data_IF_530302696963
#
_entry.id   IF_530302696963
#
_cell.length_a   1.000
_cell.length_b   1.000
_cell.length_c   1.000
_cell.angle_alpha   90.00
_cell.angle_beta   90.00
_cell.angle_gamma   90.00
#
_symmetry.space_group_name_H-M   'P 1'
#
loop_
_entity.id
_entity.type
_entity.pdbx_description
1 polymer ?
#
# COMPACT_ATOMS: atom_id res chain seq x y z
N UNK A 1 27.32 -3.08 -1.01
CA UNK A 1 28.79 -2.59 -0.61
C UNK A 1 28.81 -1.67 -1.79
N UNK A 2 27.79 -0.71 -1.88
CA UNK A 2 28.12 0.57 -2.77
C UNK A 2 27.19 2.18 -2.57
N UNK A 3 26.92 1.92 -1.29
CA UNK A 3 26.10 3.47 -0.46
C UNK A 3 27.05 3.90 -0.46
N UNK A 4 28.19 4.36 -0.72
CA UNK A 4 29.15 5.25 -0.56
C UNK A 4 29.19 6.19 -1.71
N UNK A 5 28.72 5.92 -3.05
CA UNK A 5 29.24 5.88 -4.12
C UNK A 5 28.98 6.87 -4.89
N UNK A 6 27.48 7.21 -4.16
CA UNK A 6 26.55 9.03 -4.52
C UNK A 6 27.56 9.97 -3.86
N UNK A 7 27.85 10.63 -3.17
CA UNK A 7 28.53 11.21 -2.39
C UNK A 7 29.95 11.45 -3.35
N UNK A 8 30.69 9.84 -3.44
CA UNK A 8 31.88 9.66 -4.04
C UNK A 8 32.00 10.06 -5.37
N UNK A 9 30.84 10.53 -6.07
CA UNK A 9 30.79 9.77 -7.57
C UNK A 9 30.55 11.76 -8.04
N UNK A 10 29.57 12.70 -6.80
CA UNK A 10 29.86 13.61 -7.24
C UNK A 10 31.36 14.59 -6.68
N UNK A 11 31.62 14.15 -5.72
CA UNK A 11 32.99 14.39 -5.95
C UNK A 11 33.98 14.19 -7.02
N UNK A 12 33.92 13.22 -7.69
CA UNK A 12 34.51 12.65 -8.74
C UNK A 12 34.39 13.59 -10.29
N UNK A 13 33.07 13.76 -10.24
CA UNK A 13 32.75 14.79 -10.87
C UNK A 13 33.34 16.49 -10.52
N UNK A 14 33.09 17.00 -9.52
CA UNK A 14 33.71 17.95 -9.04
C UNK A 14 35.43 17.75 -9.51
N UNK A 15 35.69 17.11 -9.06
CA UNK A 15 37.46 17.08 -9.32
C UNK A 15 37.44 16.97 -11.27
N UNK A 16 36.98 16.06 -12.19
CA UNK A 16 36.46 15.95 -13.58
C UNK A 16 36.73 18.16 -13.98
N UNK A 17 35.26 18.51 -13.42
CA UNK A 17 35.41 19.96 -13.51
C UNK A 17 36.66 20.81 -13.12
N UNK A 18 37.10 20.48 -12.27
CA UNK A 18 38.42 21.19 -11.37
C UNK A 18 39.53 21.12 -12.76
N UNK A 19 39.41 20.05 -13.45
CA UNK A 19 40.49 19.41 -14.59
C UNK A 19 40.57 20.00 -15.63
N UNK A 20 38.89 20.42 -15.88
CA UNK A 20 38.42 21.30 -17.32
C UNK A 20 39.08 22.33 -16.91
N UNK A 21 38.92 23.49 -15.71
CA UNK A 21 39.00 24.75 -15.56
C UNK A 21 40.29 25.04 -15.57
N UNK A 22 41.72 23.89 -15.84
CA UNK A 22 42.91 24.06 -16.30
C UNK A 22 43.91 24.23 -17.30
N UNK A 23 42.65 24.03 -18.28
CA UNK A 23 42.84 24.30 -19.77
C UNK A 23 42.91 25.93 -19.64
N UNK A 24 43.59 26.58 -20.59
CA UNK A 24 43.12 28.43 -20.79
C UNK A 24 42.17 28.39 -21.86
N UNK A 25 41.42 29.45 -21.02
CA UNK A 25 40.58 30.27 -22.33
C UNK A 25 39.20 29.38 -22.28
N UNK A 26 38.31 29.62 -21.78
CA UNK A 26 36.60 30.43 -21.93
C UNK A 26 35.91 29.88 -20.47
N UNK A 27 35.49 31.05 -19.80
CA UNK A 27 34.91 30.43 -18.32
C UNK A 27 33.86 30.01 -18.57
N UNK A 28 33.90 28.51 -18.75
CA UNK A 28 32.53 27.97 -18.43
C UNK A 28 31.65 27.94 -16.96
N UNK A 29 30.51 28.41 -17.32
CA UNK A 29 29.84 29.16 -15.69
C UNK A 29 29.86 27.57 -15.27
N UNK A 30 30.11 28.04 -13.73
CA UNK A 30 29.73 26.63 -12.56
C UNK A 30 28.42 26.44 -12.81
N UNK A 31 27.42 27.33 -13.50
CA UNK A 31 26.10 26.60 -13.54
C UNK A 31 25.85 25.29 -14.65
N UNK A 32 26.64 25.66 -15.69
CA UNK A 32 26.81 24.66 -16.73
C UNK A 32 27.69 23.35 -16.59
N UNK A 33 28.76 23.92 -15.61
CA UNK A 33 29.36 22.61 -15.11
C UNK A 33 28.21 21.39 -13.96
N UNK A 34 27.80 22.07 -13.17
CA UNK A 34 26.74 21.47 -12.53
C UNK A 34 25.80 20.76 -13.51
N UNK A 35 25.06 21.57 -14.64
CA UNK A 35 23.62 21.01 -15.54
C UNK A 35 24.70 19.85 -16.11
N UNK A 36 25.86 20.05 -16.47
CA UNK A 36 26.44 18.92 -17.44
C UNK A 36 27.10 17.62 -16.11
N UNK A 37 27.11 18.23 -14.57
CA UNK A 37 27.54 16.61 -14.40
C UNK A 37 26.10 16.29 -14.02
N UNK A 38 25.20 16.53 -13.42
CA UNK A 38 24.08 16.24 -13.58
C UNK A 38 23.78 15.74 -14.55
N UNK A 39 23.65 15.91 -15.86
CA UNK A 39 23.21 15.47 -16.87
C UNK A 39 24.20 13.58 -16.92
N UNK A 40 25.51 13.70 -16.80
CA UNK A 40 26.37 13.04 -16.89
C UNK A 40 25.85 11.70 -15.82
N UNK A 41 25.54 11.99 -14.36
CA UNK A 41 25.08 11.38 -13.41
C UNK A 41 23.79 10.06 -13.81
N UNK A 42 22.77 11.17 -14.69
CA UNK A 42 21.54 10.71 -15.25
C UNK A 42 21.68 9.69 -16.49
N UNK A 43 22.48 10.16 -16.93
CA UNK A 43 22.89 9.30 -18.33
C UNK A 43 23.60 7.58 -17.86
N UNK A 44 24.50 8.20 -16.90
CA UNK A 44 25.49 6.65 -16.32
C UNK A 44 25.23 5.90 -15.20
N UNK A 45 24.09 6.33 -14.14
CA UNK A 45 23.83 5.89 -12.72
C UNK A 45 22.30 6.02 -12.80
N UNK A 46 21.83 6.88 -13.55
CA UNK A 46 20.04 7.12 -13.43
C UNK A 46 19.61 6.71 -14.65
N UNK A 47 18.18 6.85 -14.60
CA UNK A 47 17.37 6.92 -15.82
C UNK A 47 17.54 7.83 -16.46
N UNK A 48 18.68 8.73 -17.34
CA UNK A 48 18.36 9.13 -18.67
C UNK A 48 17.57 9.90 -18.55
N UNK A 49 17.02 10.55 -19.19
CA UNK A 49 16.07 11.62 -19.75
C UNK A 49 14.45 11.48 -18.45
N UNK A 50 14.57 10.30 -18.21
CA UNK A 50 13.07 10.18 -17.13
C UNK A 50 14.00 10.11 -15.59
N UNK A 51 14.74 10.23 -15.53
CA UNK A 51 15.44 10.43 -14.08
C UNK A 51 14.90 11.59 -13.28
N UNK A 52 14.48 12.89 -13.99
CA UNK A 52 14.19 13.84 -13.31
C UNK A 52 12.22 13.46 -13.24
N UNK A 53 11.69 12.74 -13.62
CA UNK A 53 10.43 12.11 -13.62
C UNK A 53 10.49 11.20 -12.48
N UNK A 54 11.13 9.93 -11.99
CA UNK A 54 11.38 9.44 -11.14
C UNK A 54 12.10 9.53 -10.19
N UNK A 55 11.99 11.17 -9.62
CA UNK A 55 12.58 12.08 -8.40
C UNK A 55 11.70 12.74 -8.00
N UNK A 56 10.32 13.03 -8.85
CA UNK A 56 9.55 13.94 -8.63
C UNK A 56 8.43 13.52 -7.96
N UNK A 57 8.16 13.28 -6.50
CA UNK A 57 7.30 12.53 -5.55
C UNK A 57 5.59 13.06 -5.58
N UNK A 58 5.36 14.03 -6.81
CA UNK A 58 4.31 14.63 -7.11
C UNK A 58 3.58 13.52 -7.98
N UNK A 59 4.54 12.50 -8.59
CA UNK A 59 4.53 11.61 -9.97
C UNK A 59 4.04 10.71 -9.36
N UNK A 60 2.75 9.73 -10.16
CA UNK A 60 2.42 8.24 -9.10
C UNK A 60 2.85 7.59 -10.21
N UNK A 61 2.68 7.97 -11.61
CA UNK A 61 3.10 7.26 -12.37
C UNK A 61 3.94 7.76 -13.87
N UNK A 62 4.49 6.88 -14.74
CA UNK A 62 5.24 7.52 -15.80
C UNK A 62 5.53 6.90 -17.05
N UNK A 63 4.51 7.29 -18.25
CA UNK A 63 4.29 5.95 -19.07
C UNK A 63 5.08 6.92 -20.70
N UNK A 64 5.95 5.77 -20.90
CA UNK A 64 6.93 5.78 -22.02
C UNK A 64 5.99 4.96 -22.94
N UNK A 65 5.72 5.15 -24.34
CA UNK A 65 4.48 4.58 -25.37
C UNK A 65 5.00 4.66 -26.42
N UNK A 66 6.80 4.78 -26.87
CA UNK A 66 7.03 4.59 -27.67
C UNK A 66 7.75 5.73 -28.41
N UNK A 67 8.09 5.76 -29.52
CA UNK A 67 8.78 6.25 -30.38
C UNK A 67 7.98 8.01 -30.74
N UNK A 68 8.64 9.20 -30.61
CA UNK A 68 7.85 10.20 -31.59
C UNK A 68 6.75 10.28 -30.95
N UNK A 69 6.25 9.98 -29.44
CA UNK A 69 5.26 9.82 -28.38
C UNK A 69 5.87 11.28 -26.91
N UNK A 70 4.92 12.25 -26.77
CA UNK A 70 5.61 12.71 -25.22
C UNK A 70 5.59 11.14 -24.41
N UNK A 71 6.51 11.64 -22.82
CA UNK A 71 6.01 10.72 -22.06
C UNK A 71 5.02 11.44 -21.51
N UNK A 72 4.43 10.69 -20.70
CA UNK A 72 2.93 11.12 -20.14
C UNK A 72 3.13 10.52 -18.78
N UNK A 73 2.65 11.64 -17.56
CA UNK A 73 2.80 11.50 -16.09
C UNK A 73 1.46 11.49 -15.93
N UNK A 74 1.70 10.77 -14.80
CA UNK A 74 -0.21 11.35 -13.64
C UNK A 74 0.42 11.81 -12.53
N UNK A 75 0.09 12.79 -12.30
CA UNK A 75 0.28 14.11 -11.52
C UNK A 75 -0.56 13.76 -10.25
N UNK A 76 -0.32 13.70 -8.79
CA UNK A 76 -0.97 13.30 -7.97
C UNK A 76 -2.30 14.30 -7.94
N UNK A 77 -2.03 15.67 -8.25
CA UNK A 77 -3.43 16.48 -8.20
C UNK A 77 -4.18 16.71 -9.15
N UNK A 78 -3.36 17.00 -10.70
CA UNK A 78 -3.81 17.40 -12.24
C UNK A 78 -3.72 16.31 -13.07
N UNK A 79 -3.82 14.94 -12.53
CA UNK A 79 -3.99 13.58 -13.39
C UNK A 79 -2.78 13.36 -14.22
N UNK A 80 -3.33 13.29 -15.64
CA UNK A 80 -2.70 12.63 -16.70
C UNK A 80 -2.38 14.18 -17.54
N UNK A 81 -1.06 13.69 -17.54
CA UNK A 81 -0.37 15.09 -18.25
C UNK A 81 0.58 14.65 -18.95
N UNK A 82 0.70 15.38 -20.09
CA UNK A 82 2.05 14.98 -21.23
C UNK A 82 3.21 16.21 -20.70
N UNK A 83 4.42 15.53 -21.05
CA UNK A 83 5.97 15.78 -20.17
C UNK A 83 6.22 16.45 -22.16
N UNK A 84 7.80 17.50 -21.93
CA UNK A 84 8.17 17.98 -23.00
C UNK A 84 9.18 16.88 -23.71
N UNK A 85 9.40 15.50 -22.79
CA UNK A 85 10.26 14.40 -22.87
C UNK A 85 9.67 13.72 -23.96
N UNK A 86 10.70 13.51 -25.23
CA UNK A 86 10.36 12.71 -26.37
C UNK A 86 11.69 11.93 -26.93
N UNK A 87 11.22 10.59 -26.96
CA UNK A 87 12.50 9.76 -27.51
C UNK A 87 11.81 9.34 -29.15
N UNK A 88 13.06 9.98 -29.47
CA UNK A 88 13.10 9.88 -31.04
C UNK A 88 13.59 8.62 -31.93
N UNK A 89 14.17 7.75 -31.11
CA UNK A 89 14.86 6.75 -31.13
C UNK A 89 14.56 5.30 -30.68
N UNK A 90 13.80 4.13 -31.19
CA UNK A 90 13.67 2.85 -30.58
C UNK A 90 14.89 2.26 -29.36
N UNK A 91 16.00 2.17 -30.03
CA UNK A 91 17.19 1.87 -29.76
C UNK A 91 17.61 2.74 -28.15
N UNK A 92 17.44 4.50 -28.28
CA UNK A 92 17.35 4.95 -26.76
C UNK A 92 16.28 4.15 -25.91
N UNK A 93 15.25 4.04 -25.65
CA UNK A 93 14.26 3.44 -24.98
C UNK A 93 14.36 1.85 -24.76
N UNK A 94 14.70 1.27 -25.62
CA UNK A 94 15.70 -0.21 -25.79
C UNK A 94 16.47 0.04 -24.36
N UNK A 95 17.88 1.03 -24.57
CA UNK A 95 19.04 0.90 -23.62
C UNK A 95 18.38 1.70 -22.48
N UNK A 96 17.14 2.09 -21.80
CA UNK A 96 16.71 2.54 -20.81
C UNK A 96 16.44 1.27 -20.17
N UNK A 97 15.39 0.41 -20.83
CA UNK A 97 14.52 -1.19 -20.42
C UNK A 97 15.35 -1.76 -20.26
N UNK A 98 17.01 -1.72 -21.09
CA UNK A 98 17.93 -3.10 -21.14
C UNK A 98 18.87 -2.55 -19.68
N UNK A 99 18.97 -1.08 -19.33
CA UNK A 99 19.50 -0.41 -18.41
C UNK A 99 18.64 -1.18 -17.11
N UNK A 100 17.39 -1.02 -16.78
CA UNK A 100 16.71 -1.26 -15.90
C UNK A 100 16.33 -2.62 -15.73
N UNK A 101 16.26 -3.50 -16.68
CA UNK A 101 16.29 -5.35 -16.87
C UNK A 101 17.59 -5.65 -15.76
N UNK A 102 18.28 -4.78 -15.78
CA UNK A 102 19.81 -5.21 -15.26
C UNK A 102 20.21 -4.42 -13.63
N UNK A 103 19.29 -3.59 -13.48
CA UNK A 103 19.63 -3.65 -12.41
C UNK A 103 19.12 -4.09 -10.94
N UNK A 104 17.45 -4.60 -12.00
CA UNK A 104 16.93 -5.88 -11.15
C UNK A 104 17.65 -6.97 -11.08
N UNK A 105 18.70 -7.19 -12.08
CA UNK A 105 19.01 -9.05 -12.42
C UNK A 105 17.69 -9.80 -13.30
N UNK A 106 16.66 -8.87 -14.21
CA UNK A 106 16.23 -9.00 -14.94
C UNK A 106 16.60 -9.31 -16.15
N UNK A 107 15.88 -9.77 -17.41
CA UNK A 107 16.47 -9.86 -18.59
C UNK A 107 14.66 -9.74 -19.95
N UNK A 108 15.38 -9.04 -20.58
CA UNK A 108 14.33 -8.56 -21.80
C UNK A 108 15.06 -8.72 -22.91
N UNK A 109 14.22 -9.92 -24.24
CA UNK A 109 14.46 -10.32 -25.08
C UNK A 109 13.43 -10.59 -25.98
N UNK A 110 13.60 -10.74 -27.37
CA UNK A 110 12.79 -10.81 -28.24
C UNK A 110 11.98 -12.79 -27.62
N UNK A 111 12.60 -13.45 -27.20
CA UNK A 111 12.50 -15.10 -26.11
C UNK A 111 11.36 -14.21 -25.15
N UNK A 112 11.59 -13.54 -24.64
CA UNK A 112 11.35 -13.11 -23.13
C UNK A 112 10.49 -11.38 -23.24
N UNK A 113 9.31 -10.58 -24.12
CA UNK A 113 10.03 -9.95 -24.60
C UNK A 113 8.73 -8.69 -23.69
N UNK A 114 8.66 -9.19 -22.54
CA UNK A 114 7.98 -8.61 -20.98
C UNK A 114 8.67 -8.39 -19.93
N UNK A 115 9.01 -7.05 -19.17
CA UNK A 115 9.64 -7.27 -18.23
C UNK A 115 8.49 -6.40 -17.01
N UNK A 116 8.75 -7.46 -16.02
CA UNK A 116 7.72 -7.16 -15.03
C UNK A 116 8.54 -7.30 -13.81
N UNK A 117 9.04 -6.10 -12.79
CA UNK A 117 9.74 -5.87 -12.07
C UNK A 117 10.21 -4.28 -10.93
N UNK A 118 10.79 -4.59 -10.29
CA UNK A 118 10.57 -3.44 -9.14
C UNK A 118 11.95 -2.90 -9.20
N UNK A 119 12.18 -1.60 -9.10
CA UNK A 119 13.81 -0.81 -8.47
C UNK A 119 13.92 -0.63 -7.71
N UNK A 120 14.95 -0.79 -7.35
CA UNK A 120 15.69 -0.32 -6.37
C UNK A 120 14.77 0.72 -5.12
N UNK A 121 14.23 1.70 -6.05
CA UNK A 121 13.13 2.79 -4.94
C UNK A 121 12.38 2.07 -4.41
N UNK A 122 11.81 1.16 -5.08
CA UNK A 122 10.49 -0.09 -4.72
C UNK A 122 9.55 0.36 -5.28
N UNK A 123 9.66 1.43 -6.55
CA UNK A 123 8.94 1.94 -7.86
C UNK A 123 8.45 0.37 -8.63
N UNK A 124 7.34 0.00 -9.05
CA UNK A 124 6.96 -0.89 -10.16
C UNK A 124 7.16 -0.28 -11.66
N UNK A 125 8.09 -1.32 -12.41
CA UNK A 125 8.09 -1.50 -13.60
C UNK A 125 7.82 -2.58 -14.64
N UNK A 126 7.21 -2.13 -15.68
CA UNK A 126 6.53 -2.66 -16.67
C UNK A 126 6.71 -2.23 -18.39
N UNK A 127 7.73 -3.19 -18.90
CA UNK A 127 7.86 -2.75 -20.01
C UNK A 127 7.55 -3.83 -21.10
N UNK A 128 7.11 -3.14 -22.36
CA UNK A 128 7.25 -4.79 -23.35
C UNK A 128 7.59 -4.40 -24.71
N UNK A 129 8.58 -5.27 -25.09
CA UNK A 129 9.32 -4.62 -26.37
C UNK A 129 8.85 -5.71 -27.46
N UNK A 130 9.10 -4.94 -29.04
CA UNK A 130 8.65 -5.87 -30.33
C UNK A 130 8.68 -7.30 -29.61
N UNK A 131 8.27 -8.21 -30.63
CA UNK A 131 7.39 -8.49 -31.78
C UNK A 131 5.86 -7.98 -30.91
N UNK A 132 5.71 -7.44 -29.35
CA UNK A 132 3.88 -7.93 -28.61
C UNK A 132 3.92 -6.31 -29.08
N UNK A 133 4.68 -5.85 -28.66
CA UNK A 133 4.59 -3.90 -28.51
C UNK A 133 4.69 -3.75 -29.89
N UNK A 134 3.63 -3.33 -30.57
CA UNK A 134 3.34 -3.33 -32.34
C UNK A 134 4.09 -1.61 -32.53
N UNK A 135 3.68 -0.90 -31.66
CA UNK A 135 4.39 0.55 -31.89
C UNK A 135 5.33 0.96 -31.25
N UNK A 136 6.77 0.21 -31.55
CA UNK A 136 7.97 0.26 -31.09
C UNK A 136 7.90 -0.09 -29.57
N UNK A 137 9.34 -0.03 -28.24
CA UNK A 137 9.12 -0.05 -26.93
C UNK A 137 8.53 0.03 -25.85
N UNK A 138 7.89 -0.15 -25.22
CA UNK A 138 6.74 0.86 -24.19
C UNK A 138 7.62 0.30 -22.81
N UNK A 139 7.33 1.78 -21.74
CA UNK A 139 7.59 1.04 -20.14
C UNK A 139 6.25 1.59 -19.69
N UNK A 140 5.91 1.57 -18.30
CA UNK A 140 5.60 2.19 -17.43
C UNK A 140 6.06 2.07 -15.84
N UNK A 141 5.85 2.93 -15.35
CA UNK A 141 6.97 3.16 -13.70
C UNK A 141 5.69 3.39 -13.24
N UNK A 142 4.96 2.43 -11.85
CA UNK A 142 4.24 2.85 -11.03
C UNK A 142 5.43 3.34 -9.68
N UNK A 143 5.24 4.71 -9.57
CA UNK A 143 5.52 4.89 -8.45
C UNK A 143 6.08 4.72 -6.89
N UNK A 144 6.96 4.29 -6.25
CA UNK A 144 6.63 3.77 -4.61
C UNK A 144 6.54 5.29 -4.10
N UNK A 145 5.15 5.26 -3.17
CA UNK A 145 4.81 6.52 -2.64
C UNK A 145 6.30 6.36 -1.03
N UNK A 146 7.12 7.17 -1.21
CA UNK A 146 8.52 7.28 0.63
C UNK A 146 7.14 7.35 1.60
N UNK A 147 6.36 7.81 1.54
CA UNK A 147 5.85 8.52 2.87
C UNK A 147 4.16 8.14 2.36
N UNK A 148 3.40 6.87 2.82
CA UNK A 148 2.17 6.66 2.76
C UNK A 148 1.54 7.05 2.93
N UNK A 149 0.14 7.19 2.90
CA UNK A 149 -1.02 7.87 3.60
C UNK A 149 -0.97 7.27 4.91
N UNK A 150 -1.31 8.48 5.78
CA UNK A 150 -1.66 7.43 7.41
C UNK A 150 -3.17 7.58 7.89
N UNK A 151 -3.92 6.37 8.65
CA UNK A 151 -5.17 6.95 8.91
C UNK A 151 -5.50 8.77 9.54
N UNK A 152 -4.96 9.43 9.63
CA UNK A 152 -4.84 11.16 10.14
C UNK A 152 -5.24 11.41 8.37
N UNK A 153 -4.79 11.03 7.45
CA UNK A 153 -4.86 11.05 6.38
C UNK A 153 -6.31 10.91 5.58
N UNK A 154 -6.47 9.20 5.83
CA UNK A 154 -7.74 8.93 5.45
C UNK A 154 -9.00 9.90 6.48
N UNK A 155 -8.77 10.19 7.57
CA UNK A 155 -9.98 11.10 8.52
C UNK A 155 -9.70 12.68 7.34
N UNK A 156 -9.23 12.96 7.71
CA UNK A 156 -8.69 14.26 7.01
C UNK A 156 -9.41 14.24 5.30
N UNK A 157 -9.50 13.37 4.42
CA UNK A 157 -10.16 12.93 3.01
C UNK A 157 -11.31 12.78 3.27
N UNK A 158 -11.67 12.06 4.29
CA UNK A 158 -12.96 11.51 4.85
C UNK A 158 -13.47 10.32 3.97
N UNK A 159 -12.26 9.47 4.01
CA UNK A 159 -12.12 8.22 3.41
C UNK A 159 -13.09 7.53 4.56
N UNK A 160 -12.41 7.94 6.01
CA UNK A 160 -12.94 7.45 7.15
C UNK A 160 -13.74 8.14 7.98
N UNK A 161 -14.36 7.67 8.87
CA UNK A 161 -15.16 9.13 10.33
C UNK A 161 -13.79 8.51 11.22
N UNK A 162 -13.26 9.62 12.55
CA UNK A 162 -12.89 9.61 13.14
C UNK A 162 -13.56 8.04 14.13
N UNK A 163 -14.83 8.25 14.33
CA UNK A 163 -15.43 7.28 15.37
C UNK A 163 -14.96 6.05 14.48
N UNK A 164 -14.88 5.41 13.56
CA UNK A 164 -14.98 4.03 12.93
C UNK A 164 -13.42 3.83 12.54
N UNK A 165 -12.66 4.61 12.22
CA UNK A 165 -11.25 4.41 12.58
C UNK A 165 -11.06 4.30 14.59
N UNK A 166 -11.23 4.88 15.01
CA UNK A 166 -11.38 4.66 16.44
C UNK A 166 -11.96 2.54 16.61
N UNK A 167 -12.35 2.79 16.47
CA UNK A 167 -14.14 1.08 16.47
C UNK A 167 -12.83 -0.01 16.01
N UNK A 168 -12.17 0.52 14.80
CA UNK A 168 -11.01 -0.31 13.95
C UNK A 168 -9.46 -0.55 14.98
N UNK A 169 -9.36 0.65 15.44
CA UNK A 169 -8.13 0.11 16.41
C UNK A 169 -8.95 -0.67 17.98
N UNK A 170 -9.91 0.02 18.08
CA UNK A 170 -10.21 -1.30 19.48
C UNK A 170 -10.49 -2.93 18.92
N UNK A 171 -10.99 -2.59 17.73
CA UNK A 171 -11.34 -4.35 17.29
C UNK A 171 -10.04 -5.00 16.95
N UNK A 172 -8.87 -4.27 15.94
CA UNK A 172 -7.71 -5.12 15.33
C UNK A 172 -6.92 -5.30 16.78
N UNK A 173 -6.56 -4.27 17.71
CA UNK A 173 -5.70 -4.64 18.19
C UNK A 173 -6.24 -5.81 19.29
N UNK A 174 -7.90 -5.62 19.37
CA UNK A 174 -8.62 -6.40 20.48
C UNK A 174 -8.41 -6.41 21.71
N UNK A 175 -7.74 -5.23 22.94
CA UNK A 175 -6.96 -5.28 23.88
C UNK A 175 -5.77 -6.09 24.06
N UNK A 176 -5.60 -6.86 23.36
CA UNK A 176 -4.24 -7.73 23.35
C UNK A 176 -4.76 -9.33 23.65
N UNK A 177 -6.21 -9.64 23.72
CA UNK A 177 -6.77 -10.71 23.98
C UNK A 177 -7.63 -11.13 22.55
N UNK A 178 -7.91 -10.45 21.54
CA UNK A 178 -8.67 -11.31 20.67
C UNK A 178 -8.67 -10.22 19.03
N UNK A 179 -8.26 -10.01 18.76
CA UNK A 179 -8.17 -9.30 17.52
C UNK A 179 -8.68 -9.41 16.10
N UNK A 180 -9.57 -8.97 15.88
CA UNK A 180 -10.23 -9.09 14.64
C UNK A 180 -9.55 -9.36 13.11
N UNK A 181 -10.19 -10.56 12.75
CA UNK A 181 -9.88 -10.45 11.17
C UNK A 181 -10.80 -9.28 10.13
N UNK A 182 -10.16 -8.65 9.01
CA UNK A 182 -10.76 -8.07 7.78
C UNK A 182 -10.47 -8.17 6.66
N UNK A 183 -11.50 -8.01 5.50
CA UNK A 183 -11.14 -8.16 4.32
C UNK A 183 -11.55 -6.83 3.75
N UNK A 184 -10.83 -5.94 3.10
CA UNK A 184 -10.79 -4.50 2.32
C UNK A 184 -11.38 -5.04 0.75
N UNK A 185 -12.35 -4.72 0.23
CA UNK A 185 -13.17 -4.86 -0.82
C UNK A 185 -13.45 -3.39 -1.48
N UNK A 186 -13.14 -3.74 -2.46
CA UNK A 186 -13.90 -2.36 -3.40
C UNK A 186 -13.18 -2.70 -4.71
N UNK A 187 -13.77 -1.83 -5.94
CA UNK A 187 -13.39 -1.82 -7.25
C UNK A 187 -11.45 -1.23 -7.72
N UNK A 188 -10.98 -0.93 -8.90
CA UNK A 188 -9.76 -0.89 -8.98
C UNK A 188 -9.64 0.67 -8.71
N UNK A 189 -8.23 0.80 -7.95
CA UNK A 189 -8.10 2.39 -7.46
C UNK A 189 -9.37 3.10 -6.56
N UNK A 190 -9.70 2.48 -5.73
CA UNK A 190 -10.77 2.58 -4.89
C UNK A 190 -9.62 3.12 -3.50
N UNK A 191 -8.20 2.41 -3.38
CA UNK A 191 -7.41 2.57 -2.15
C UNK A 191 -7.63 1.50 -1.01
N UNK A 192 -8.18 0.39 -1.31
CA UNK A 192 -7.87 -1.08 -0.32
C UNK A 192 -6.35 -1.06 0.33
N UNK A 193 -5.59 -1.21 -0.66
CA UNK A 193 -4.11 -1.19 -0.16
C UNK A 193 -3.86 0.02 0.77
N UNK A 194 -4.34 0.98 0.69
CA UNK A 194 -3.86 2.35 1.19
C UNK A 194 -4.43 2.35 2.28
N UNK A 195 -5.90 1.65 2.67
CA UNK A 195 -6.63 1.52 3.95
C UNK A 195 -6.33 0.68 4.89
N UNK A 196 -5.72 -0.75 3.94
CA UNK A 196 -4.93 -1.46 4.52
C UNK A 196 -3.68 -1.21 5.05
N UNK A 197 -2.83 -0.60 5.20
CA UNK A 197 -2.04 0.11 5.16
C UNK A 197 -1.85 1.08 6.62
N UNK A 198 -3.03 2.05 6.07
CA UNK A 198 -3.68 2.69 7.77
C UNK A 198 -3.85 1.74 8.69
N UNK A 199 -4.87 1.61 8.42
CA UNK A 199 -5.41 0.52 9.21
C UNK A 199 -4.55 -0.82 10.26
N UNK A 200 -3.55 -1.01 9.64
CA UNK A 200 -2.37 -2.09 10.06
C UNK A 200 -1.26 -1.37 11.13
N UNK A 201 -1.38 0.20 10.80
CA UNK A 201 -0.66 0.67 12.29
C UNK A 201 -1.86 0.32 13.64
N UNK A 202 -2.99 0.27 13.94
CA UNK A 202 -3.47 -0.40 14.86
C UNK A 202 -3.64 -1.40 15.10
N UNK A 203 -2.34 -2.73 14.96
CA UNK A 203 -2.04 -4.06 15.35
C UNK A 203 -0.77 -3.19 16.21
N UNK A 204 -1.08 -4.22 17.48
CA UNK A 204 -0.58 -4.23 18.54
C UNK A 204 0.96 -4.19 18.40
N UNK A 205 2.09 -3.33 19.43
CA UNK A 205 3.32 -3.42 18.39
C UNK A 205 3.97 -4.48 19.30
N UNK A 206 3.36 -5.32 20.31
CA UNK A 206 4.23 -6.94 20.18
C UNK A 206 4.40 -8.20 19.44
N UNK A 207 3.03 -7.52 18.75
CA UNK A 207 2.85 -8.59 17.44
C UNK A 207 3.81 -9.07 16.40
N UNK A 208 4.05 -10.22 16.04
CA UNK A 208 4.69 -10.59 14.96
C UNK A 208 4.00 -10.49 13.76
N UNK A 209 4.12 -9.68 12.49
CA UNK A 209 3.29 -9.66 11.79
C UNK A 209 4.48 -10.36 10.48
N UNK A 210 3.25 -10.37 9.37
CA UNK A 210 4.33 -10.98 8.22
C UNK A 210 2.96 -10.48 7.33
N UNK A 211 3.81 -9.72 5.87
CA UNK A 211 3.22 -9.29 5.30
C UNK A 211 3.46 -10.36 3.98
N UNK A 212 2.76 -10.72 2.58
CA UNK A 212 2.63 -11.24 1.77
C UNK A 212 2.02 -10.91 0.66
N UNK A 213 2.71 -10.25 -0.45
CA UNK A 213 2.40 -9.41 -1.28
C UNK A 213 2.66 -9.65 -2.67
N UNK A 214 2.51 -9.69 -4.01
CA UNK A 214 2.33 -9.95 -5.22
C UNK A 214 3.34 -8.82 -5.70
N UNK A 215 4.03 -7.54 -5.49
CA UNK A 215 4.75 -6.51 -5.52
C UNK A 215 4.39 -5.89 -3.93
N UNK A 216 5.64 -5.38 -3.00
CA UNK A 216 5.27 -5.16 -1.52
C UNK A 216 4.91 -3.59 -1.92
N UNK A 217 3.87 -3.16 -1.77
CA UNK A 217 3.50 -1.88 -1.38
C UNK A 217 3.14 -1.10 0.11
N UNK A 218 2.95 -1.89 0.78
CA UNK A 218 2.78 -2.05 2.75
C UNK A 218 3.75 -1.79 3.29
N UNK A 219 3.68 -0.53 4.01
CA UNK A 219 4.52 0.23 4.31
C UNK A 219 4.28 -0.07 6.30
N UNK A 220 4.28 -0.85 6.58
CA UNK A 220 3.53 -0.76 8.49
C UNK A 220 4.72 -0.19 8.91
N UNK A 221 4.54 0.81 10.05
CA UNK A 221 5.16 1.09 11.01
C UNK A 221 5.49 0.32 12.52
N UNK A 222 6.07 -0.97 12.09
CA UNK A 222 6.19 -2.02 13.63
C UNK A 222 7.57 -2.60 12.91
N UNK A 223 8.18 -2.80 14.25
CA UNK A 223 9.59 -2.97 14.07
C UNK A 223 9.51 -5.01 13.90
N UNK A 224 8.62 -5.54 14.28
CA UNK A 224 8.50 -6.81 13.85
C UNK A 224 7.77 -7.08 12.99
N UNK A 225 8.16 -6.57 11.74
CA UNK A 225 7.63 -6.83 10.33
C UNK A 225 8.69 -7.77 9.74
N UNK A 226 7.92 -9.44 9.03
CA UNK A 226 8.57 -9.84 7.82
C UNK A 226 7.53 -9.43 6.11
N UNK A 227 8.14 -9.30 5.50
CA UNK A 227 7.84 -8.56 4.14
C UNK A 227 7.96 -9.58 3.45
N UNK A 228 7.34 -10.38 2.56
CA UNK A 228 7.75 -11.51 1.46
C UNK A 228 6.60 -11.43 0.02
N UNK A 229 7.52 -11.14 -0.57
CA UNK A 229 7.09 -10.99 -2.37
C UNK A 229 6.92 -11.89 -2.85
N UNK A 230 6.26 -12.08 -3.95
CA UNK A 230 5.79 -13.55 -4.65
C UNK A 230 7.21 -13.53 -5.85
N UNK A 231 7.43 -14.71 -6.35
CA UNK A 231 8.77 -14.40 -7.56
C UNK A 231 8.20 -15.33 -8.61
N UNK A 232 7.68 -14.53 -9.50
CA UNK A 232 7.44 -15.17 -11.30
C UNK A 232 8.51 -16.12 -11.23
N UNK A 233 8.14 -17.29 -12.39
CA UNK A 233 9.03 -18.21 -12.95
C UNK A 233 10.43 -17.17 -13.80
N UNK A 234 11.59 -17.91 -13.73
CA UNK A 234 12.45 -17.51 -14.78
C UNK A 234 12.24 -17.74 -16.08
N UNK A 235 13.34 -17.53 -16.82
CA UNK A 235 13.05 -17.96 -18.20
C UNK A 235 12.43 -19.37 -19.06
N UNK A 236 13.61 -20.18 -17.31
CA UNK A 236 13.24 -21.85 -17.72
C UNK A 236 12.28 -22.53 -17.37
N UNK A 237 10.76 -21.88 -17.08
CA UNK A 237 9.96 -21.92 -16.08
C UNK A 237 10.27 -22.82 -14.44
N UNK A 238 11.31 -21.94 -13.86
CA UNK A 238 11.29 -22.49 -12.76
C UNK A 238 11.76 -21.31 -11.22
N UNK A 239 11.68 -21.86 -10.39
CA UNK A 239 11.97 -20.94 -9.35
C UNK A 239 10.78 -19.60 -9.06
N UNK A 240 9.28 -20.07 -9.69
CA UNK A 240 8.12 -19.62 -9.02
C UNK A 240 8.19 -19.66 -7.48
N UNK A 241 7.56 -18.62 -6.43
CA UNK A 241 6.98 -18.56 -5.84
C UNK A 241 5.60 -17.40 -5.40
N UNK A 242 4.69 -18.86 -5.49
CA UNK A 242 3.60 -18.05 -5.53
C UNK A 242 3.14 -17.39 -4.09
N UNK A 243 1.99 -17.13 -3.72
CA UNK A 243 1.12 -16.23 -2.95
C UNK A 243 0.92 -17.55 -1.94
N UNK A 244 0.48 -18.60 -2.37
CA UNK A 244 0.11 -19.73 -1.54
C UNK A 244 1.46 -20.20 -0.98
N UNK A 245 2.59 -20.46 -1.38
CA UNK A 245 3.67 -20.62 -0.95
C UNK A 245 3.94 -19.89 -0.02
N UNK A 246 4.12 -18.90 -0.37
CA UNK A 246 4.56 -17.68 0.85
C UNK A 246 3.52 -17.78 2.17
N UNK A 247 2.62 -17.85 1.87
CA UNK A 247 1.17 -17.78 3.11
C UNK A 247 1.67 -19.39 3.90
N UNK A 248 1.99 -20.47 2.78
CA UNK A 248 1.96 -21.74 4.08
C UNK A 248 3.49 -21.43 4.42
N UNK A 249 4.64 -20.54 3.76
CA UNK A 249 5.72 -20.49 4.31
C UNK A 249 5.58 -20.08 6.05
N UNK A 250 4.90 -18.43 5.64
CA UNK A 250 4.31 -17.70 6.90
C UNK A 250 3.98 -18.67 7.98
N UNK A 251 3.24 -19.40 8.02
CA UNK A 251 2.99 -20.48 9.27
C UNK A 251 3.88 -21.02 9.64
N UNK A 252 5.22 -21.70 9.47
CA UNK A 252 5.97 -21.58 9.76
C UNK A 252 7.05 -21.11 10.94
N UNK A 253 6.83 -19.71 10.87
CA UNK A 253 7.39 -19.16 11.18
C UNK A 253 6.84 -17.85 12.31
N UNK A 254 5.93 -18.67 12.95
CA UNK A 254 5.03 -17.96 14.26
C UNK A 254 4.30 -17.06 14.02
N UNK A 255 3.89 -16.85 12.76
CA UNK A 255 2.99 -14.93 13.23
C UNK A 255 2.32 -14.93 14.04
N UNK A 256 1.28 -13.94 14.62
CA UNK A 256 0.47 -13.35 15.13
C UNK A 256 -0.51 -12.80 14.11
N UNK A 257 0.21 -11.90 13.22
CA UNK A 257 -1.19 -11.72 12.26
C UNK A 257 -0.42 -11.96 10.64
N UNK A 258 -1.02 -12.59 10.18
CA UNK A 258 -0.66 -12.30 8.59
C UNK A 258 -1.40 -11.54 7.35
N UNK A 259 -0.66 -10.51 6.71
CA UNK A 259 -1.55 -9.88 6.19
C UNK A 259 -0.79 -10.53 4.21
N UNK A 260 -2.20 -10.77 3.51
CA UNK A 260 -2.14 -10.43 2.21
C UNK A 260 -2.49 -9.46 1.48
N UNK A 261 -1.51 -8.64 0.65
CA UNK A 261 -1.96 -7.65 -0.37
C UNK A 261 -3.24 -8.20 -1.04
N UNK A 262 -3.25 -8.84 -2.41
CA UNK A 262 -4.72 -9.28 -2.62
C UNK A 262 -4.78 -10.68 -2.53
N UNK A 263 -5.97 -10.91 -2.23
CA UNK A 263 -6.32 -12.14 -2.35
C UNK A 263 -7.17 -12.36 -3.99
N UNK A 264 -6.82 -13.51 -4.77
CA UNK A 264 -7.33 -13.58 -6.06
C UNK A 264 -7.65 -14.82 -6.25
N UNK A 265 -6.18 -15.87 -5.72
CA UNK A 265 -6.65 -17.66 -5.68
C UNK A 265 -6.48 -18.52 -4.62
N UNK A 266 -5.81 -19.62 -5.43
CA UNK A 266 -5.88 -20.81 -4.01
C UNK A 266 -5.34 -20.52 -2.37
N UNK A 267 -4.67 -19.05 -2.25
CA UNK A 267 -3.61 -18.55 -1.10
C UNK A 267 -5.14 -18.29 -0.65
N UNK A 268 -6.46 -18.35 -0.72
CA UNK A 268 -7.58 -17.84 0.59
C UNK A 268 -7.60 -19.20 1.27
N UNK A 269 -7.74 -19.92 0.83
CA UNK A 269 -7.89 -21.61 1.65
C UNK A 269 -7.03 -21.71 2.41
N UNK A 270 -5.93 -21.15 2.09
CA UNK A 270 -4.45 -21.34 3.11
C UNK A 270 -4.65 -20.71 3.97
N UNK A 271 -4.78 -19.07 3.91
CA UNK A 271 -5.31 -17.83 5.11
C UNK A 271 -6.31 -17.89 5.48
N UNK A 272 -7.71 -18.56 5.61
CA UNK A 272 -8.59 -18.55 5.94
C UNK A 272 -8.54 -20.07 7.22
N UNK A 273 -7.89 -20.86 6.94
CA UNK A 273 -7.45 -21.82 7.70
C UNK A 273 -6.33 -21.84 8.48
N UNK A 274 -5.52 -20.43 8.11
CA UNK A 274 -5.04 -20.06 9.39
C UNK A 274 -5.53 -18.93 10.39
N UNK A 275 -6.56 -18.18 9.67
CA UNK A 275 -7.53 -17.79 10.46
C UNK A 275 -8.60 -18.65 11.92
N UNK A 276 -8.80 -19.44 10.85
CA UNK A 276 -9.40 -20.69 11.83
C UNK A 276 -8.85 -21.20 13.02
N UNK A 277 -7.55 -21.55 12.69
CA UNK A 277 -6.26 -21.75 13.56
C UNK A 277 -5.90 -21.09 14.43
N UNK A 278 -6.14 -20.27 15.01
CA UNK A 278 -5.83 -19.05 16.12
C UNK A 278 -5.12 -17.69 15.38
N UNK A 279 -4.41 -17.84 14.17
CA UNK A 279 -4.13 -16.51 13.56
C UNK A 279 -4.76 -15.53 13.45
N UNK A 280 -4.71 -13.97 13.23
CA UNK A 280 -5.46 -12.97 12.88
C UNK A 280 -4.99 -12.39 11.58
N UNK A 281 -5.66 -11.85 10.91
CA UNK A 281 -5.38 -11.02 9.39
C UNK A 281 -5.75 -10.04 9.05
N UNK A 282 -5.44 -10.04 7.59
CA UNK A 282 -5.82 -9.17 7.18
C UNK A 282 -5.90 -9.39 5.11
N UNK A 283 -6.54 -8.81 4.57
CA UNK A 283 -6.73 -9.07 2.87
C UNK A 283 -7.49 -8.05 2.15
N UNK A 284 -6.83 -7.73 1.40
CA UNK A 284 -8.27 -7.12 0.08
C UNK A 284 -8.18 -7.81 -0.81
N UNK A 285 -9.60 -7.93 -1.55
CA UNK A 285 -9.84 -8.32 -2.67
C UNK A 285 -10.79 -7.25 -3.64
N UNK A 286 -10.89 -7.24 -4.75
CA UNK A 286 -11.65 -7.16 -5.30
C UNK A 286 -13.24 -7.70 -5.33
N UNK A 287 -14.21 -6.60 -5.20
CA UNK A 287 -15.22 -7.08 -5.46
C UNK A 287 -17.04 -5.05 -5.25
N UNK A 288 -17.61 -5.52 -5.75
CA UNK A 288 -18.62 -4.33 -5.90
C UNK A 288 -19.05 -4.10 -4.27
N UNK A 289 -20.01 -5.31 -3.58
CA UNK A 289 -20.05 -5.30 -2.29
C UNK A 289 -19.76 -6.13 -1.27
N UNK A 290 -20.38 -6.24 -0.17
CA UNK A 290 -20.14 -7.28 0.72
C UNK A 290 -20.61 -8.54 0.62
N UNK A 291 -21.77 -8.63 -0.21
CA UNK A 291 -22.63 -10.36 -0.45
C UNK A 291 -21.50 -10.93 -1.82
N UNK A 292 -20.99 -10.00 -2.84
CA UNK A 292 -20.09 -10.29 -4.22
C UNK A 292 -19.03 -10.65 -3.03
N UNK A 293 -18.50 -9.90 -2.28
CA UNK A 293 -17.12 -10.47 -1.24
C UNK A 293 -17.04 -11.71 -1.16
N UNK A 294 -18.22 -12.70 -0.35
CA UNK A 294 -18.54 -13.65 0.01
C UNK A 294 -18.52 -15.09 -1.03
N UNK A 295 -19.42 -14.46 -1.96
CA UNK A 295 -19.38 -15.09 -3.43
C UNK A 295 -18.03 -15.40 -4.03
N UNK A 296 -17.38 -14.23 -4.22
CA UNK A 296 -16.09 -14.68 -5.00
C UNK A 296 -15.26 -15.34 -3.77
N UNK A 297 -15.18 -15.53 -2.48
CA UNK A 297 -14.61 -16.59 -1.83
C UNK A 297 -14.45 -17.62 -1.62
N UNK A 298 -16.22 -17.83 -1.81
CA UNK A 298 -16.80 -19.56 -2.06
C UNK A 298 -16.45 -20.19 -3.25
N UNK A 299 -16.70 -19.22 -4.20
CA UNK A 299 -16.58 -19.89 -5.52
C UNK A 299 -15.03 -20.02 -6.28
N UNK A 300 -14.72 -20.56 -7.00
CA UNK A 300 -13.30 -20.59 -7.81
C UNK A 300 -12.91 -19.42 -8.88
N UNK A 301 -11.33 -18.72 -8.19
CA UNK A 301 -10.49 -19.98 -8.01
C UNK A 301 -9.98 -19.93 -6.14
N UNK A 302 -11.09 -19.44 -5.54
CA UNK A 302 -10.70 -19.58 -4.03
C UNK A 302 -11.37 -20.54 -3.37
N UNK A 303 -12.61 -20.77 -3.38
CA UNK A 303 -12.86 -21.88 -3.23
C UNK A 303 -13.33 -22.05 -1.35
N UNK A 304 -12.98 -20.72 -1.20
CA UNK A 304 -13.33 -21.14 0.61
C UNK A 304 -14.53 -22.06 0.90
N UNK A 305 -14.39 -22.81 2.31
CA UNK A 305 -16.08 -23.39 2.55
C UNK A 305 -16.46 -22.28 3.19
N UNK A 306 -17.67 -22.56 3.08
CA UNK A 306 -18.61 -21.49 3.68
C UNK A 306 -18.28 -21.09 5.07
N UNK A 307 -18.32 -22.58 5.84
CA UNK A 307 -17.73 -22.56 7.09
C UNK A 307 -16.21 -22.04 7.44
N UNK A 308 -15.92 -21.55 6.97
CA UNK A 308 -14.41 -20.96 7.10
C UNK A 308 -14.14 -19.37 6.93
N UNK A 309 -15.58 -18.89 6.38
CA UNK A 309 -15.88 -17.48 6.03
C UNK A 309 -16.01 -16.77 7.94
N UNK A 310 -16.66 -17.60 8.38
CA UNK A 310 -17.03 -17.19 9.75
C UNK A 310 -15.15 -16.73 10.78
N UNK A 311 -14.57 -17.03 10.31
CA UNK A 311 -13.33 -16.10 10.93
C UNK A 311 -13.10 -14.90 10.65
N UNK A 312 -13.58 -14.02 9.20
CA UNK A 312 -13.81 -13.05 9.11
C UNK A 312 -14.67 -12.63 9.95
N UNK A 313 -14.52 -10.90 10.63
CA UNK A 313 -15.46 -10.61 11.81
C UNK A 313 -15.59 -9.43 11.06
N UNK A 314 -15.10 -8.81 9.63
CA UNK A 314 -15.51 -7.62 9.20
C UNK A 314 -15.12 -7.70 7.48
N UNK A 315 -16.08 -6.97 6.85
CA UNK A 315 -15.93 -6.45 5.69
C UNK A 315 -16.12 -5.08 4.78
N UNK A 316 -14.99 -4.57 4.79
CA UNK A 316 -14.64 -3.29 4.75
C UNK A 316 -15.14 -2.83 3.21
N UNK A 317 -16.56 -2.14 2.74
CA UNK A 317 -16.36 -1.71 1.42
C UNK A 317 -15.98 -0.53 1.06
N UNK A 318 -15.03 -0.19 -0.05
CA UNK A 318 -14.37 0.84 -0.26
C UNK A 318 -14.90 1.28 -1.92
N UNK A 319 -14.97 2.50 -1.88
CA UNK A 319 -15.15 2.45 -3.12
C UNK A 319 -14.83 4.18 -3.41
N UNK A 320 -14.42 4.12 -4.95
CA UNK A 320 -13.74 5.45 -5.81
C UNK A 320 -15.40 6.33 -6.50
N UNK A 321 -15.61 7.57 -5.81
CA UNK A 321 -16.77 8.49 -6.14
C UNK A 321 -16.08 9.41 -7.34
N UNK A 322 -17.06 9.58 -8.28
CA UNK A 322 -16.58 10.36 -9.31
C UNK A 322 -18.12 11.57 -8.73
N UNK A 323 -17.54 13.05 -8.69
CA UNK A 323 -18.13 14.35 -8.96
C UNK A 323 -18.54 14.61 -10.43
N UNK A 324 -19.48 15.42 -10.94
CA UNK A 324 -20.08 15.28 -11.64
C UNK A 324 -18.80 16.56 -12.53
N UNK A 325 -18.17 17.02 -11.65
CA UNK A 325 -16.84 18.11 -12.06
C UNK A 325 -15.39 17.12 -12.41
N UNK A 326 -15.71 16.14 -12.66
CA UNK A 326 -14.87 14.85 -12.86
C UNK A 326 -13.71 14.26 -11.55
N UNK A 327 -13.77 15.35 -10.73
CA UNK A 327 -12.92 15.11 -9.68
C UNK A 327 -13.61 14.17 -8.66
N UNK A 328 -12.58 12.75 -8.06
CA UNK A 328 -12.76 11.91 -7.75
C UNK A 328 -12.49 11.85 -6.10
N UNK A 329 -13.21 11.28 -5.45
CA UNK A 329 -12.80 10.51 -4.05
C UNK A 329 -13.41 9.23 -3.71
N UNK A 330 -12.54 9.20 -2.13
CA UNK A 330 -12.57 7.58 -1.80
C UNK A 330 -13.65 7.58 -0.39
N UNK A 331 -14.40 6.59 -0.26
CA UNK A 331 -15.61 6.75 0.85
C UNK A 331 -15.42 5.03 1.08
N UNK A 332 -15.35 5.00 2.86
CA UNK A 332 -15.98 3.18 2.99
C UNK A 332 -17.38 3.52 2.99
N UNK A 333 -17.94 2.53 1.64
CA UNK A 333 -19.20 3.14 1.66
C UNK A 333 -19.96 1.67 2.52
N UNK A 334 -19.44 0.72 3.26
CA UNK A 334 -20.36 0.03 3.94
C UNK A 334 -19.21 -0.93 4.98
N UNK A 335 -19.89 -0.97 6.26
CA UNK A 335 -18.96 -1.88 7.02
C UNK A 335 -19.75 -3.38 7.16
N UNK A 336 -19.73 -4.09 6.78
CA UNK A 336 -20.45 -5.69 7.30
C UNK A 336 -19.70 -6.47 8.05
N UNK A 337 -20.35 -6.66 8.76
CA UNK A 337 -19.82 -7.85 10.40
C UNK A 337 -20.03 -9.55 9.73
N UNK A 338 -19.60 -10.03 9.87
CA UNK A 338 -20.06 -12.01 9.62
C UNK A 338 -20.98 -11.94 10.84
N UNK A 339 -22.10 -12.23 10.88
CA UNK A 339 -22.70 -12.44 12.33
C UNK A 339 -22.80 -13.95 12.61
N UNK A 340 -22.92 -15.03 11.84
CA UNK A 340 -22.59 -16.31 11.55
C UNK A 340 -23.15 -17.35 10.09
N UNK A 341 -23.55 -18.09 10.23
CA UNK A 341 -24.08 -18.74 9.50
C UNK A 341 -25.06 -19.07 9.60
N UNK A 342 -26.41 -19.41 9.09
CA UNK A 342 -27.67 -19.82 9.23
C UNK A 342 -28.12 -20.56 7.65
N UNK A 343 -28.36 -21.73 8.19
CA UNK A 343 -29.03 -22.47 7.14
C UNK A 343 -28.13 -22.71 6.05
N UNK A 344 -26.43 -22.79 6.15
CA UNK A 344 -25.22 -22.45 5.02
C UNK A 344 -24.91 -21.13 4.67
N UNK A 345 -26.34 -19.84 4.84
CA UNK A 345 -25.97 -19.36 3.94
C UNK A 345 -25.23 -18.01 5.05
N UNK A 346 -24.11 -17.53 4.84
CA UNK A 346 -23.04 -16.71 5.79
C UNK A 346 -24.29 -15.29 5.70
N UNK A 347 -24.51 -14.93 6.96
CA UNK A 347 -25.10 -13.50 7.47
C UNK A 347 -24.41 -12.19 8.10
N UNK A 348 -24.91 -11.12 7.02
CA UNK A 348 -23.96 -10.10 7.09
C UNK A 348 -24.83 -8.80 8.13
N UNK A 349 -23.96 -8.72 9.09
CA UNK A 349 -24.99 -7.27 9.26
C UNK A 349 -24.24 -6.00 9.09
N UNK A 350 -24.90 -5.18 8.59
CA UNK A 350 -24.43 -3.67 8.09
C UNK A 350 -23.98 -3.23 9.44
N UNK A 351 -22.88 -2.74 10.25
CA UNK A 351 -22.89 -1.74 11.42
C UNK A 351 -22.45 -0.55 11.36
N UNK A 352 -21.65 -0.07 9.18
CA UNK A 352 -21.76 1.25 9.35
C UNK A 352 -21.70 1.32 7.79
N UNK A 353 -22.52 2.34 7.39
CA UNK A 353 -23.10 3.05 6.10
C UNK A 353 -22.52 4.40 5.77
N UNK A 354 -21.97 5.04 4.86
CA UNK A 354 -21.82 5.50 3.94
C UNK A 354 -23.13 6.97 3.42
N UNK A 355 -23.38 7.78 4.38
CA UNK A 355 -24.11 8.27 3.72
C UNK A 355 -24.10 9.81 2.74
N UNK A 356 -25.00 9.22 1.32
CA UNK A 356 -24.24 10.38 0.28
C UNK A 356 -24.13 11.80 0.04
N UNK A 357 -25.93 11.64 1.37
CA UNK A 357 -26.51 13.26 1.36
C UNK A 357 -25.25 13.85 2.19
N UNK A 358 -25.14 13.77 3.19
CA UNK A 358 -24.20 14.21 3.85
C UNK A 358 -22.89 14.27 4.29
N UNK A 359 -22.26 13.17 3.08
CA UNK A 359 -21.05 12.57 3.13
C UNK A 359 -20.20 12.69 4.53
N UNK A 360 -21.20 11.64 5.53
CA UNK A 360 -20.67 10.99 6.74
C UNK A 360 -20.86 9.62 6.79
N UNK A 361 -19.83 8.77 7.11
CA UNK A 361 -20.18 7.78 7.63
C UNK A 361 -21.08 7.22 8.96
N UNK A 362 -21.88 6.63 9.27
CA UNK A 362 -22.43 6.60 10.42
C UNK A 362 -22.82 5.08 10.74
N UNK A 363 -22.79 5.14 12.19
CA UNK A 363 -23.31 3.81 12.72
C UNK A 363 -24.50 3.84 12.23
N UNK A 364 -25.01 2.33 12.22
CA UNK A 364 -26.54 2.33 11.97
C UNK A 364 -27.36 1.80 13.14
N UNK A 365 -26.54 1.35 14.52
CA UNK A 365 -26.86 1.44 15.62
C UNK A 365 -26.95 -0.14 16.41
N UNK A 366 -26.58 -0.87 14.82
CA UNK A 366 -26.53 -2.41 15.10
C UNK A 366 -25.36 -2.98 16.28
N UNK A 367 -25.55 -3.60 17.44
CA UNK A 367 -24.35 -3.85 18.25
C UNK A 367 -23.86 -4.91 17.79
N UNK A 368 -22.21 -4.23 18.22
CA UNK A 368 -20.83 -5.68 16.86
C UNK A 368 -20.75 -6.86 17.71
N UNK A 369 -21.27 -8.12 17.36
CA UNK A 369 -20.83 -9.13 17.34
C UNK A 369 -19.10 -9.42 17.99
N UNK A 370 -18.03 -8.52 17.13
CA UNK A 370 -17.09 -8.85 17.56
C UNK A 370 -16.80 -7.73 19.15
N UNK A 371 -17.00 -6.98 19.12
CA UNK A 371 -17.29 -6.31 20.28
C UNK A 371 -17.54 -6.87 21.62
N UNK A 372 -18.77 -7.73 21.29
CA UNK A 372 -19.66 -8.27 21.93
C UNK A 372 -18.94 -9.49 22.30
N UNK A 373 -17.92 -10.04 21.58
CA UNK A 373 -16.58 -11.41 21.95
C UNK A 373 -15.93 -10.57 22.34
N UNK A 374 -14.94 -9.78 22.43
CA UNK A 374 -14.11 -9.18 22.97
C UNK A 374 -14.33 -9.04 24.27
N UNK A 375 -15.82 -8.11 24.41
CA UNK A 375 -16.22 -7.96 26.15
C UNK A 375 -15.87 -9.20 26.81
N UNK A 376 -16.30 -10.42 26.20
CA UNK A 376 -16.50 -11.34 26.74
C UNK A 376 -15.25 -12.34 27.25
N UNK A 377 -14.29 -12.32 26.47
CA UNK A 377 -12.74 -12.55 26.51
C UNK A 377 -12.03 -11.75 27.22
N UNK A 378 -11.97 -10.76 27.38
CA UNK A 378 -11.41 -9.75 28.31
C UNK A 378 -11.97 -9.49 29.68
N UNK A 379 -13.12 -9.62 29.87
CA UNK A 379 -13.70 -9.77 30.97
C UNK A 379 -14.51 -8.26 31.32
N UNK A 380 -14.51 -7.17 30.34
CA UNK A 380 -15.17 -5.80 30.33
C UNK A 380 -16.66 -5.89 30.00
N UNK A 381 -17.48 -4.72 30.98
CA UNK A 381 -18.50 -4.78 30.17
C UNK A 381 -18.71 -3.85 28.88
N UNK A 382 -19.12 -4.19 27.69
CA UNK A 382 -19.66 -3.22 26.43
C UNK A 382 -19.58 -2.14 26.83
N UNK A 383 -19.98 -1.27 27.54
CA UNK A 383 -19.98 0.18 27.89
C UNK A 383 -18.20 0.08 28.13
N UNK A 384 -17.72 -0.26 28.80
CA UNK A 384 -16.04 -0.08 28.85
C UNK A 384 -15.56 -0.32 27.72
N UNK A 385 -15.82 -0.78 26.88
CA UNK A 385 -15.59 -0.53 25.06
C UNK A 385 -15.76 0.51 24.86
N UNK A 386 -17.23 0.97 24.77
CA UNK A 386 -17.34 1.82 24.10
C UNK A 386 -16.88 3.46 24.54
N UNK A 387 -16.81 3.28 26.28
CA UNK A 387 -15.55 4.80 26.62
C UNK A 387 -14.22 4.32 26.16
N UNK A 388 -13.53 3.02 25.84
CA UNK A 388 -12.03 2.81 25.57
C UNK A 388 -12.29 3.61 24.10
N UNK A 389 -13.62 3.09 23.01
CA UNK A 389 -13.70 3.59 22.01
C UNK A 389 -13.66 5.26 21.60
N UNK A 390 -14.26 6.07 22.45
CA UNK A 390 -14.55 7.34 22.84
C UNK A 390 -12.69 7.92 23.32
N UNK A 391 -12.37 7.61 24.24
CA UNK A 391 -10.83 7.67 24.27
C UNK A 391 -10.12 7.86 23.23
N UNK A 392 -10.32 6.82 22.23
CA UNK A 392 -9.69 6.58 21.00
C UNK A 392 -9.94 7.28 19.71
N UNK A 393 -10.93 7.53 20.28
CA UNK A 393 -11.40 8.98 19.05
C UNK A 393 -11.26 10.67 19.77
N UNK A 394 -10.59 10.43 21.11
CA UNK A 394 -10.08 11.90 21.40
C UNK A 394 -8.80 11.71 21.22
N UNK A 395 -7.62 10.42 21.19
CA UNK A 395 -6.40 10.99 20.38
C UNK A 395 -6.56 11.12 19.16
N UNK A 396 -7.37 10.43 18.16
CA UNK A 396 -7.31 10.60 16.71
C UNK A 396 -7.57 11.98 16.28
N UNK A 397 -9.21 12.43 17.11
CA UNK A 397 -9.15 14.16 16.74
C UNK A 397 -7.89 14.86 17.19
N UNK A 398 -6.86 14.67 18.32
CA UNK A 398 -6.24 15.31 18.33
C UNK A 398 -5.28 15.46 17.40
N UNK A 399 -4.96 14.35 17.27
CA UNK A 399 -3.81 14.34 15.85
C UNK A 399 -3.76 14.90 14.39
N UNK A 400 -5.75 14.59 14.53
CA UNK A 400 -6.15 15.66 13.48
C UNK A 400 -6.16 17.18 13.35
N UNK A 401 -6.52 17.47 14.75
CA UNK A 401 -6.38 19.10 14.93
C UNK A 401 -4.89 19.48 15.02
N UNK A 402 -3.84 18.07 15.96
CA UNK A 402 -2.53 18.87 15.40
C UNK A 402 -1.84 18.88 14.34
N UNK A 403 -2.22 18.06 13.27
CA UNK A 403 -2.19 17.80 12.07
C UNK A 403 -0.63 16.81 12.12
N UNK A 404 -0.75 16.10 12.65
CA UNK A 404 0.30 14.92 13.22
C UNK A 404 -0.06 13.77 12.24
N UNK A 405 0.68 14.07 10.45
CA UNK A 405 0.48 13.04 9.82
C UNK A 405 1.23 11.82 9.24
N UNK A 406 2.74 12.53 9.18
CA UNK A 406 3.65 11.38 9.08
C UNK A 406 3.38 9.96 9.89
N UNK A 407 3.89 8.94 8.87
CA UNK A 407 3.85 7.85 9.82
C UNK A 407 4.79 7.29 10.72
N UNK A 408 5.33 8.05 11.13
CA UNK A 408 6.43 7.81 12.20
C UNK A 408 5.63 8.40 13.32
N UNK A 409 5.60 9.89 13.50
CA UNK A 409 5.05 10.18 14.28
C UNK A 409 3.41 10.24 14.81
N UNK A 410 2.41 9.44 14.07
CA UNK A 410 1.26 8.36 14.34
C UNK A 410 1.80 7.12 15.14
N UNK A 411 2.45 6.50 14.78
CA UNK A 411 2.99 5.25 14.90
C UNK A 411 3.52 5.84 16.65
N UNK A 412 4.56 6.97 16.72
CA UNK A 412 4.86 7.00 17.99
C UNK A 412 3.98 7.80 18.78
N UNK A 413 2.59 8.36 18.60
CA UNK A 413 1.34 8.26 19.62
C UNK A 413 0.67 7.48 19.86
N UNK A 414 0.37 6.27 18.86
CA UNK A 414 -0.70 4.98 18.87
C UNK A 414 0.42 4.13 19.94
N UNK A 415 1.84 4.10 19.74
CA UNK A 415 3.22 3.15 20.77
C UNK A 415 2.49 3.68 22.09
N UNK A 416 2.70 4.93 22.26
CA UNK A 416 2.76 5.70 23.40
C UNK A 416 1.14 5.57 24.14
N UNK A 417 -0.09 5.69 23.69
CA UNK A 417 -0.71 5.03 23.88
C UNK A 417 -1.31 3.58 24.61
N UNK A 418 -0.57 2.69 23.65
CA UNK A 418 -0.14 1.21 24.06
C UNK A 418 0.67 1.00 25.61
N UNK A 419 1.43 1.89 25.99
CA UNK A 419 2.11 2.25 26.86
C UNK A 419 1.55 2.92 27.74
N UNK A 420 1.10 3.45 28.16
CA UNK A 420 0.32 4.48 28.63
C UNK A 420 -1.05 5.43 28.43
N UNK A 421 -2.13 4.82 28.16
CA UNK A 421 -2.76 5.53 27.86
C UNK A 421 -3.82 6.62 28.40
N UNK A 422 -3.60 6.50 29.89
CA UNK A 422 -4.09 7.78 31.18
C UNK A 422 -2.90 8.82 30.71
N UNK A 423 -1.42 8.96 30.79
CA UNK A 423 -0.77 9.56 30.20
C UNK A 423 -0.54 10.47 29.36
N UNK A 424 -1.23 9.82 27.83
CA UNK A 424 -1.54 10.32 26.65
C UNK A 424 -2.77 11.21 26.95
N UNK A 425 -3.95 10.76 27.34
CA UNK A 425 -5.12 11.50 27.59
C UNK A 425 -4.82 12.20 28.73
N UNK A 426 -4.39 12.25 29.69
CA UNK A 426 -4.49 13.74 30.28
C UNK A 426 -3.85 14.71 29.57
N UNK A 427 -2.11 14.41 28.95
CA UNK A 427 -1.71 15.33 27.78
C UNK A 427 -2.36 15.79 27.45
N UNK A 428 -3.26 15.44 26.50
CA UNK A 428 -4.11 16.06 25.21
C UNK A 428 -4.87 16.68 26.11
N UNK A 429 -5.48 16.33 27.15
CA UNK A 429 -6.81 17.34 28.03
C UNK A 429 -6.20 18.27 28.48
N UNK A 430 -5.12 18.51 28.74
CA UNK A 430 -4.23 19.59 29.35
C UNK A 430 -3.74 20.67 28.42
N UNK A 431 -3.75 20.31 27.08
CA UNK A 431 -3.25 20.84 25.55
C UNK A 431 -4.50 22.20 25.23
N UNK A 432 -5.19 21.37 25.65
CA UNK A 432 -6.44 22.03 24.85
C UNK A 432 -7.39 22.53 25.60
#
# INVERSE_FOLDING_TARGET
QCLVGSEMCIRDSFLFAKLANNSQNNAISNEYLDNLARKLFQDLVGYGEIDPLIRDDNLEEIMVIGIDKPVFVYHREYGMMKTNILFKDAGEVMNLIDSIARQINRRIDQESPILDGRLPDGSRVNATIPPISADGPSMTIRKFKRDPLTIIDLINSKTISVELAAFFWLCFDGLGVKSANAIISGGTSSGKTTTLNALSSFINPKERIITIEDTLELQIPHEHVIRMETRPPNVENRGELTMNDLVKNSLRQRPDRIIVGEVRGSEAITLFTALNTGHSGFGTLHSNDARETITRLTNAPMSVPNIMISAIDFIIMQNRIYRSDGVSFRRISEVAEVSGIEEGVIQLNKIFEWDPQSDTIKNVGITSKTLTEIANVSGNSLNSLYDEIKNREIVLQHMVDQNIRSIRDVSTVLEMYYLDSQKVLNRILLAG
#
